data_IF_476628297984
#
_entry.id   IF_476628297984
#
_cell.length_a   1.000
_cell.length_b   1.000
_cell.length_c   1.000
_cell.angle_alpha   90.00
_cell.angle_beta   90.00
_cell.angle_gamma   90.00
#
_symmetry.space_group_name_H-M   'P 1'
#
loop_
_entity.id
_entity.type
_entity.pdbx_description
1 polymer ?
#
# COMPACT_ATOMS: atom_id res chain seq x y z
N UNK A 1 8.20 -12.61 23.61
CA UNK A 1 8.05 -11.53 23.07
C UNK A 1 7.73 -11.45 21.73
N UNK A 2 6.89 -10.77 21.43
CA UNK A 2 6.04 -10.38 20.39
C UNK A 2 6.84 -9.47 19.73
N UNK A 3 7.70 -10.00 18.32
CA UNK A 3 8.02 -9.52 17.16
C UNK A 3 7.37 -9.77 15.83
N UNK A 4 6.24 -9.79 15.95
CA UNK A 4 5.41 -10.69 15.01
C UNK A 4 4.13 -9.44 14.31
N UNK A 5 4.20 -8.26 15.51
CA UNK A 5 2.56 -7.38 15.17
C UNK A 5 3.14 -5.59 13.78
N UNK A 6 4.68 -5.76 14.15
CA UNK A 6 4.82 -4.44 13.98
C UNK A 6 4.98 -4.22 12.25
N UNK A 7 5.58 -5.54 11.17
CA UNK A 7 5.07 -5.36 9.56
C UNK A 7 3.72 -5.35 9.84
N UNK A 8 2.67 -6.16 9.99
CA UNK A 8 1.48 -5.83 10.13
C UNK A 8 0.93 -4.30 9.93
N UNK A 9 1.10 -3.97 11.51
CA UNK A 9 0.80 -2.48 11.24
C UNK A 9 1.63 -1.57 10.68
N UNK A 10 2.46 -1.29 10.28
CA UNK A 10 2.58 -0.71 9.15
C UNK A 10 2.32 -1.04 7.94
N UNK A 11 2.15 -1.97 7.32
CA UNK A 11 1.53 -2.33 5.97
C UNK A 11 0.10 -1.54 6.23
N UNK A 12 -0.62 -2.12 6.82
CA UNK A 12 -1.86 -1.32 7.38
C UNK A 12 -1.97 0.07 7.68
N UNK A 13 -0.65 0.67 8.23
CA UNK A 13 -0.67 1.87 7.93
C UNK A 13 -0.50 2.51 6.51
N UNK A 14 0.76 1.83 5.70
CA UNK A 14 1.12 2.33 3.86
C UNK A 14 -0.57 2.23 3.52
N UNK A 15 -1.44 0.94 3.55
CA UNK A 15 -2.65 0.93 2.88
C UNK A 15 -3.57 2.03 3.10
N UNK A 16 -3.59 2.86 4.42
CA UNK A 16 -4.32 3.79 4.85
C UNK A 16 -4.21 4.48 4.53
N UNK A 17 -3.45 5.09 4.16
CA UNK A 17 -2.05 6.11 4.08
C UNK A 17 -2.94 6.63 1.87
N UNK A 18 -2.38 5.11 1.48
CA UNK A 18 -2.78 4.91 0.55
C UNK A 18 -4.17 5.55 -0.06
N UNK A 19 -4.89 4.73 0.64
CA UNK A 19 -6.72 5.16 0.16
C UNK A 19 -6.64 6.94 0.78
N UNK A 20 -5.95 7.26 2.27
CA UNK A 20 -6.30 9.00 2.58
C UNK A 20 -6.05 9.95 1.98
N UNK A 21 -4.87 9.80 1.12
CA UNK A 21 -3.99 10.83 0.74
C UNK A 21 -4.98 11.28 -0.99
N UNK A 22 -4.99 10.18 -2.01
CA UNK A 22 -5.79 11.03 -2.72
C UNK A 22 -6.78 11.57 -2.55
N UNK A 23 -8.18 10.92 -1.15
CA UNK A 23 -9.07 11.57 -0.82
C UNK A 23 -8.94 12.90 -0.40
N UNK A 24 -7.73 13.24 0.53
CA UNK A 24 -7.04 14.60 1.09
C UNK A 24 -6.73 15.56 -0.14
N UNK A 25 -5.84 14.67 -1.28
CA UNK A 25 -5.66 15.61 -2.33
C UNK A 25 -6.58 16.28 -3.22
N UNK A 26 -8.11 15.44 -3.66
CA UNK A 26 -8.84 16.05 -4.40
C UNK A 26 -9.80 16.99 -3.00
N UNK A 27 -9.45 16.80 -1.65
CA UNK A 27 -10.61 17.86 -1.16
C UNK A 27 -9.48 19.20 -1.53
N UNK A 28 -8.12 19.42 -1.23
CA UNK A 28 -7.32 20.37 -1.18
C UNK A 28 -7.64 21.00 -2.70
N UNK A 29 -7.34 20.10 -3.67
CA UNK A 29 -7.93 20.94 -5.27
C UNK A 29 -9.47 21.42 -5.01
N UNK A 30 -9.97 20.82 -4.80
CA UNK A 30 -11.51 21.36 -4.41
C UNK A 30 -11.75 22.60 -3.58
N UNK A 31 -11.16 23.02 -2.50
CA UNK A 31 -11.16 24.16 -1.25
C UNK A 31 -10.44 24.91 -2.37
N UNK A 32 -9.46 24.84 -3.25
CA UNK A 32 -8.22 25.78 -3.93
C UNK A 32 -9.06 26.15 -5.02
N UNK A 33 -10.09 25.68 -5.41
CA UNK A 33 -11.08 26.25 -6.49
C UNK A 33 -11.81 27.21 -6.10
N UNK A 34 -12.82 26.52 -4.88
CA UNK A 34 -13.27 27.73 -4.70
C UNK A 34 -12.84 28.87 -3.71
N UNK A 35 -11.24 28.52 -3.09
CA UNK A 35 -10.68 30.23 -2.81
C UNK A 35 -10.57 30.97 -3.90
N UNK A 36 -10.11 30.23 -5.12
CA UNK A 36 -9.90 30.68 -6.53
C UNK A 36 -11.25 31.55 -7.06
N UNK A 37 -12.10 30.89 -6.95
CA UNK A 37 -13.61 31.78 -7.35
C UNK A 37 -13.90 32.81 -6.23
N UNK A 38 -13.53 32.93 -4.92
CA UNK A 38 -13.64 34.01 -4.10
C UNK A 38 -12.54 35.00 -4.79
N UNK A 39 -12.01 35.36 -5.26
CA UNK A 39 -10.58 35.98 -6.27
C UNK A 39 -9.35 36.25 -5.11
N UNK A 40 -9.01 34.66 -4.15
CA UNK A 40 -8.20 34.39 -3.52
C UNK A 40 -7.15 33.94 -4.04
N UNK A 41 -6.14 34.78 -5.16
CA UNK A 41 -5.51 33.95 -5.83
C UNK A 41 -4.07 33.09 -5.11
N UNK A 42 -4.21 33.56 -4.41
CA UNK A 42 -2.63 33.46 -3.28
C UNK A 42 -3.26 32.26 -2.26
N UNK A 43 -4.27 31.77 -1.78
CA UNK A 43 -4.71 30.80 -1.04
C UNK A 43 -4.99 29.60 -2.29
N UNK A 44 -5.47 30.24 -3.34
CA UNK A 44 -5.37 28.96 -4.44
C UNK A 44 -4.04 28.26 -4.85
N UNK A 45 -3.37 28.92 -5.11
CA UNK A 45 -1.54 28.50 -5.30
C UNK A 45 -1.86 27.87 -3.86
N UNK A 46 -0.97 28.30 -2.86
CA UNK A 46 -1.11 27.07 -1.75
C UNK A 46 -1.59 26.16 -1.35
N UNK A 47 -3.18 25.82 -1.41
CA UNK A 47 -3.71 24.76 -1.71
C UNK A 47 -3.48 23.75 -3.22
N UNK A 48 -3.04 24.29 -4.19
CA UNK A 48 -2.16 23.45 -5.40
C UNK A 48 -1.09 22.82 -5.14
N UNK A 49 -0.51 24.07 -3.88
CA UNK A 49 1.23 23.21 -4.02
C UNK A 49 0.98 22.04 -2.94
N UNK A 50 0.06 22.41 -1.95
CA UNK A 50 -0.09 20.92 -0.85
C UNK A 50 -0.49 19.74 -1.46
N UNK A 51 -1.82 20.63 -2.74
CA UNK A 51 -2.20 18.81 -2.72
C UNK A 51 -1.18 18.42 -3.98
N UNK A 52 -0.01 18.83 -4.98
CA UNK A 52 0.91 18.66 -5.26
C UNK A 52 2.11 17.98 -4.67
N UNK A 53 2.19 18.16 -3.26
CA UNK A 53 2.92 17.84 -2.25
C UNK A 53 2.26 16.38 -1.83
N UNK A 54 1.25 16.62 -1.70
CA UNK A 54 0.21 15.07 -1.20
C UNK A 54 0.58 14.39 -2.04
N UNK A 55 0.45 14.32 -3.63
CA UNK A 55 0.46 13.65 -4.40
C UNK A 55 1.73 13.19 -4.51
N UNK A 56 2.93 13.69 -4.18
CA UNK A 56 4.11 13.23 -4.00
C UNK A 56 4.35 12.20 -3.23
N UNK A 57 3.85 12.52 -2.45
CA UNK A 57 3.78 11.77 -0.76
C UNK A 57 3.01 10.52 -0.95
N UNK A 58 2.13 10.52 -1.80
CA UNK A 58 1.20 9.05 -2.54
C UNK A 58 2.28 8.43 -3.16
N UNK A 59 2.65 9.02 -4.21
CA UNK A 59 3.61 8.14 -5.36
C UNK A 59 4.74 7.47 -4.49
N UNK A 60 5.64 8.10 -3.24
CA UNK A 60 6.25 7.62 -2.54
C UNK A 60 5.48 6.40 -1.33
N UNK A 61 4.66 6.54 -1.31
CA UNK A 61 4.06 5.74 -0.13
C UNK A 61 3.83 4.29 -1.16
N UNK A 62 2.95 4.49 -2.54
CA UNK A 62 2.77 3.19 -3.51
C UNK A 62 3.87 2.31 -3.55
N UNK A 63 5.35 3.03 -3.87
CA UNK A 63 6.51 2.39 -4.07
C UNK A 63 6.83 1.80 -2.76
N UNK A 64 7.05 1.94 -1.52
CA UNK A 64 6.75 1.52 -0.41
C UNK A 64 6.09 0.38 0.08
N UNK A 65 4.58 0.64 -0.75
CA UNK A 65 3.98 -0.40 -0.38
C UNK A 65 4.59 -1.57 -1.17
N UNK A 66 4.56 -1.46 -2.55
CA UNK A 66 4.94 -2.66 -3.41
C UNK A 66 6.72 -2.96 -2.99
N UNK A 67 7.22 -2.47 -2.62
CA UNK A 67 8.74 -2.81 -2.04
C UNK A 67 8.09 -3.61 -0.33
N UNK A 68 7.34 -3.62 0.35
CA UNK A 68 7.14 -4.15 1.11
C UNK A 68 6.32 -5.52 0.55
N UNK A 69 5.25 -5.38 -0.12
CA UNK A 69 4.57 -7.08 -0.74
C UNK A 69 5.51 -7.49 -1.21
N UNK A 70 6.72 -7.10 -1.90
CA UNK A 70 7.71 -7.75 -2.94
C UNK A 70 8.62 -8.62 -1.76
N UNK A 71 9.37 -7.83 -1.01
CA UNK A 71 9.86 -8.92 0.28
C UNK A 71 9.18 -9.59 0.92
N UNK A 72 8.07 -9.64 1.44
CA UNK A 72 6.93 -10.56 1.67
C UNK A 72 6.56 -11.54 0.93
N UNK A 73 6.52 -11.55 -0.59
CA UNK A 73 6.19 -12.57 -1.61
C UNK A 73 7.57 -13.11 -1.51
N UNK A 74 8.62 -12.75 -1.77
CA UNK A 74 10.11 -13.52 -1.78
C UNK A 74 10.20 -14.39 -0.31
N UNK A 75 10.14 -13.88 1.20
CA UNK A 75 10.18 -14.40 2.27
C UNK A 75 9.33 -15.64 2.11
N UNK A 76 7.61 -15.49 1.53
CA UNK A 76 6.77 -16.58 1.47
C UNK A 76 7.18 -17.34 0.27
N UNK A 77 8.07 -17.40 -0.51
CA UNK A 77 8.67 -18.64 -1.68
C UNK A 77 10.08 -18.93 -0.89
N UNK A 78 10.43 -18.45 0.07
CA UNK A 78 11.62 -19.23 0.25
C UNK A 78 11.36 -19.75 1.78
N UNK A 79 10.24 -20.26 2.46
CA UNK A 79 9.53 -21.19 3.03
C UNK A 79 8.40 -22.30 2.71
N UNK A 80 8.07 -21.85 1.22
CA UNK A 80 7.35 -23.00 0.80
C UNK A 80 8.16 -24.62 0.73
N UNK A 81 7.27 -25.73 2.16
CA UNK A 81 7.85 -26.58 2.24
C UNK A 81 7.52 -27.37 0.67
N UNK A 82 8.69 -28.43 0.05
CA UNK A 82 8.22 -29.50 -0.59
C UNK A 82 6.94 -30.04 -0.31
N UNK A 83 5.97 -29.73 -1.38
CA UNK A 83 4.41 -30.58 -1.40
C UNK A 83 4.90 -31.80 -1.09
N UNK A 84 4.60 -32.49 0.32
CA UNK A 84 4.77 -33.74 0.04
C UNK A 84 4.47 -35.12 -0.93
N UNK A 85 5.27 -34.73 -1.75
CA UNK A 85 5.08 -36.14 -2.86
C UNK A 85 3.81 -37.33 -2.29
N UNK A 86 2.93 -37.33 -2.55
CA UNK A 86 1.55 -38.09 -2.56
C UNK A 86 2.60 -39.66 -2.46
N UNK A 87 2.48 -40.40 -1.49
CA UNK A 87 2.70 -41.92 -1.46
C UNK A 87 1.94 -42.50 -2.46
N UNK A 88 2.73 -43.02 -3.79
CA UNK A 88 2.45 -43.92 -4.43
C UNK A 88 2.06 -44.78 -3.34
N UNK A 89 0.92 -44.99 -3.35
CA UNK A 89 0.51 -46.59 -2.93
C UNK A 89 -0.24 -47.56 -4.10
N UNK A 90 0.96 -48.05 -4.36
CA UNK A 90 0.67 -49.26 -5.25
C UNK A 90 -0.50 -49.76 -4.78
N UNK A 91 -1.15 -50.65 -5.05
CA UNK A 91 -1.75 -51.71 -5.05
C UNK A 91 -1.28 -52.78 -4.73
N UNK A 92 -0.91 -53.17 -4.06
CA UNK A 92 -0.27 -54.65 -3.36
C UNK A 92 -1.48 -55.68 -3.78
N UNK A 93 -0.93 -56.48 -5.44
CA UNK A 93 -1.62 -57.29 -5.78
C UNK A 93 -1.48 -58.80 -5.12
N UNK A 94 -2.67 -59.03 -4.85
CA UNK A 94 -2.65 -60.09 -3.67
C UNK A 94 -2.95 -61.45 -4.49
N UNK A 95 -2.75 -62.27 -5.35
CA UNK A 95 -3.31 -63.65 -5.45
C UNK A 95 -3.43 -64.75 -4.63
#
# INVERSE_FOLDING_TARGET
MSDQPCHKRVLAWLVTLLLMLPILAWALIGVGALLGAMGDQDGRVLFFRLAAACAALWIVDLVGCVVALAVEVLGQQRWQPPEPASETTEPQQED
#
